data_IF_272964999196
#
_entry.id   IF_272964999196
#
_cell.length_a   1.000
_cell.length_b   1.000
_cell.length_c   1.000
_cell.angle_alpha   90.00
_cell.angle_beta   90.00
_cell.angle_gamma   90.00
#
_symmetry.space_group_name_H-M   'P 1'
#
loop_
_entity.id
_entity.type
_entity.pdbx_description
1 polymer ?
#
# COMPACT_ATOMS: atom_id res chain seq x y z
N UNK A 1 22.59 -40.47 -16.45
CA UNK A 1 22.80 -40.37 -14.89
C UNK A 1 21.50 -40.46 -14.11
N UNK A 2 21.54 -41.79 -13.01
CA UNK A 2 20.10 -42.29 -12.37
C UNK A 2 19.91 -41.27 -11.12
N UNK A 3 19.04 -40.65 -11.16
CA UNK A 3 19.02 -39.45 -9.88
C UNK A 3 18.09 -40.83 -8.96
N UNK A 4 19.29 -41.11 -7.59
CA UNK A 4 18.42 -41.73 -6.97
C UNK A 4 17.89 -40.89 -5.79
N UNK A 5 16.40 -40.93 -5.47
CA UNK A 5 15.21 -39.97 -4.16
C UNK A 5 15.65 -40.62 -3.30
N UNK A 6 16.47 -39.55 -2.45
CA UNK A 6 16.85 -39.68 -0.92
C UNK A 6 15.02 -40.09 -0.54
N UNK A 7 14.75 -41.32 0.40
CA UNK A 7 13.86 -41.33 1.19
C UNK A 7 14.39 -40.38 2.65
N UNK A 8 13.72 -39.31 2.93
CA UNK A 8 13.70 -38.39 4.57
C UNK A 8 13.51 -39.62 5.57
N UNK A 9 14.06 -40.95 6.10
CA UNK A 9 13.75 -41.22 7.29
C UNK A 9 12.76 -40.28 7.94
N UNK A 10 11.77 -40.76 8.33
CA UNK A 10 11.22 -40.43 9.75
C UNK A 10 11.97 -40.77 11.17
N UNK A 11 12.40 -40.62 11.87
CA UNK A 11 13.05 -40.60 12.81
C UNK A 11 12.36 -41.55 13.80
N UNK A 12 12.67 -42.61 14.62
CA UNK A 12 11.87 -43.83 15.58
C UNK A 12 11.32 -42.68 16.73
N UNK A 13 10.07 -42.82 16.77
CA UNK A 13 9.22 -42.34 17.96
C UNK A 13 9.15 -43.00 19.09
N UNK A 14 9.45 -42.61 20.13
CA UNK A 14 9.53 -43.05 21.54
C UNK A 14 8.52 -42.63 22.91
N UNK A 15 8.34 -43.08 23.62
CA UNK A 15 7.37 -42.65 24.73
C UNK A 15 7.75 -41.69 25.42
N UNK A 16 6.57 -41.14 25.33
CA UNK A 16 6.40 -39.23 26.41
C UNK A 16 7.30 -39.24 27.88
N UNK A 17 8.61 -38.97 28.09
CA UNK A 17 8.88 -38.64 29.45
C UNK A 17 8.42 -37.65 30.49
N UNK A 18 8.43 -37.80 31.98
CA UNK A 18 7.95 -36.97 32.51
C UNK A 18 9.11 -35.96 33.15
N UNK A 19 8.17 -34.56 32.38
CA UNK A 19 8.79 -33.51 32.83
C UNK A 19 9.08 -32.15 33.84
N UNK A 20 9.46 -31.41 34.31
CA UNK A 20 8.76 -30.27 35.63
C UNK A 20 7.32 -30.55 35.87
N UNK A 21 7.48 -31.14 36.93
CA UNK A 21 6.16 -30.89 38.00
C UNK A 21 5.96 -31.44 38.92
N UNK A 22 5.10 -31.68 39.83
CA UNK A 22 4.78 -32.27 41.55
C UNK A 22 4.16 -33.54 41.33
N UNK A 23 3.94 -34.00 42.38
CA UNK A 23 3.54 -35.64 42.39
C UNK A 23 4.49 -37.13 42.19
N UNK A 24 4.01 -37.83 42.51
CA UNK A 24 4.91 -39.35 41.85
C UNK A 24 4.14 -40.42 41.25
N UNK A 25 4.62 -40.33 39.94
CA UNK A 25 3.94 -41.41 39.01
C UNK A 25 3.26 -42.89 39.40
N UNK A 26 3.89 -43.64 40.90
CA UNK A 26 3.80 -44.57 41.25
C UNK A 26 2.28 -44.44 42.04
N UNK A 27 2.34 -43.61 42.40
CA UNK A 27 1.37 -42.98 43.81
C UNK A 27 0.49 -42.67 43.23
N UNK A 28 0.09 -40.93 43.22
CA UNK A 28 -1.33 -40.09 43.49
C UNK A 28 -1.27 -39.81 41.90
N UNK A 29 -0.14 -39.96 41.03
CA UNK A 29 0.20 -39.25 39.77
C UNK A 29 0.86 -38.10 39.44
N UNK A 30 1.02 -37.47 38.51
CA UNK A 30 1.49 -36.23 38.33
C UNK A 30 0.61 -34.62 38.21
N UNK A 31 1.30 -34.09 38.51
CA UNK A 31 0.72 -32.44 37.93
C UNK A 31 1.83 -32.30 37.49
N UNK A 32 1.77 -31.37 36.06
CA UNK A 32 2.79 -31.02 35.36
C UNK A 32 3.20 -31.10 33.95
N UNK A 33 4.44 -30.97 33.18
CA UNK A 33 4.90 -31.39 32.00
C UNK A 33 5.00 -32.70 31.66
N UNK A 34 4.66 -32.83 30.42
CA UNK A 34 5.13 -34.41 29.92
C UNK A 34 6.12 -33.98 28.71
N UNK A 35 7.54 -34.48 28.60
CA UNK A 35 8.42 -34.33 27.35
C UNK A 35 8.24 -35.21 26.51
N UNK A 36 7.49 -34.67 25.13
CA UNK A 36 6.97 -35.40 23.60
C UNK A 36 8.65 -36.03 23.14
N UNK A 37 9.06 -37.19 23.27
CA UNK A 37 10.37 -37.61 22.94
C UNK A 37 10.11 -37.52 21.00
N UNK A 38 9.02 -36.97 20.38
CA UNK A 38 9.16 -36.94 18.75
C UNK A 38 9.85 -35.24 18.61
N UNK A 39 9.93 -34.61 19.40
CA UNK A 39 10.55 -33.48 19.05
C UNK A 39 11.13 -32.57 20.16
N UNK A 40 11.27 -33.39 21.79
CA UNK A 40 11.73 -32.80 23.16
C UNK A 40 11.16 -31.92 23.75
N UNK A 41 9.85 -31.56 23.11
CA UNK A 41 9.22 -30.30 23.94
C UNK A 41 8.02 -30.38 25.16
N UNK A 42 7.96 -29.84 25.95
CA UNK A 42 7.00 -29.63 27.03
C UNK A 42 5.32 -29.78 26.55
N UNK A 43 4.74 -31.14 26.89
CA UNK A 43 3.45 -30.91 26.35
C UNK A 43 2.67 -31.04 27.80
N UNK A 44 1.52 -30.80 27.37
CA UNK A 44 -0.01 -30.95 28.53
C UNK A 44 -1.12 -31.98 28.59
N UNK A 45 -1.17 -32.89 29.49
CA UNK A 45 -2.64 -33.64 29.23
C UNK A 45 -3.75 -33.05 29.34
N UNK A 46 -4.62 -32.97 28.16
CA UNK A 46 -5.84 -32.56 27.85
C UNK A 46 -7.07 -33.45 28.72
N UNK A 47 -6.94 -35.03 28.54
CA UNK A 47 -7.91 -35.44 29.04
C UNK A 47 -8.13 -35.94 30.21
N UNK A 48 -8.59 -35.51 30.93
CA UNK A 48 -8.61 -35.14 32.36
C UNK A 48 -8.43 -36.80 32.98
N UNK A 49 -9.30 -37.71 32.48
CA UNK A 49 -9.77 -39.02 33.00
C UNK A 49 -9.35 -40.01 31.90
N UNK A 50 -8.26 -39.52 31.36
CA UNK A 50 -7.30 -40.95 30.48
C UNK A 50 -6.06 -41.19 31.06
N UNK A 51 -5.51 -42.45 30.55
CA UNK A 51 -4.24 -42.98 31.39
C UNK A 51 -3.10 -41.96 30.82
N UNK A 52 -2.15 -42.18 31.65
CA UNK A 52 -0.79 -41.17 30.74
C UNK A 52 -0.18 -41.52 30.26
N UNK A 53 0.73 -41.10 28.78
CA UNK A 53 0.30 -41.03 27.80
C UNK A 53 2.28 -42.03 27.38
N UNK A 54 2.93 -42.86 28.07
CA UNK A 54 3.51 -44.41 28.61
C UNK A 54 3.98 -44.67 27.10
N UNK A 55 2.86 -44.72 25.91
CA UNK A 55 3.23 -45.47 24.72
C UNK A 55 4.10 -44.22 23.33
N UNK A 56 4.15 -44.81 22.57
CA UNK A 56 4.83 -43.80 21.70
C UNK A 56 3.81 -42.69 21.16
N UNK A 57 4.64 -41.89 21.64
CA UNK A 57 3.67 -40.19 20.91
C UNK A 57 3.96 -40.23 19.64
N UNK A 58 2.56 -39.72 18.46
CA UNK A 58 3.02 -39.01 17.09
C UNK A 58 2.73 -37.51 17.53
N UNK A 59 3.01 -36.46 16.47
CA UNK A 59 2.79 -35.52 16.46
C UNK A 59 4.23 -34.79 16.75
N UNK A 60 3.93 -32.91 16.50
CA UNK A 60 2.69 -32.43 16.36
C UNK A 60 2.03 -32.42 15.15
N UNK A 61 0.73 -31.97 15.53
CA UNK A 61 -0.40 -31.79 14.62
C UNK A 61 -0.63 -30.23 15.05
N UNK A 62 -0.61 -29.30 14.31
CA UNK A 62 -1.34 -27.89 14.51
C UNK A 62 -2.85 -28.28 14.10
N UNK A 63 -3.83 -27.97 15.40
CA UNK A 63 -5.47 -27.88 15.16
C UNK A 63 -6.00 -26.63 15.34
N UNK A 64 -6.82 -26.82 14.65
CA UNK A 64 -7.86 -25.26 14.68
C UNK A 64 -9.40 -25.89 15.29
N UNK A 65 -9.55 -27.23 15.43
CA UNK A 65 -10.38 -27.68 15.54
C UNK A 65 -10.31 -28.71 16.30
N UNK A 66 -10.86 -29.39 17.66
CA UNK A 66 -10.68 -29.81 18.61
C UNK A 66 -11.76 -30.01 19.78
N UNK A 67 -12.16 -31.63 19.55
CA UNK A 67 -13.22 -32.44 20.41
C UNK A 67 -12.47 -32.99 22.32
N UNK A 68 -13.02 -32.43 22.76
CA UNK A 68 -12.50 -32.40 24.19
C UNK A 68 -13.20 -34.51 24.61
N UNK A 69 -12.07 -34.73 25.51
CA UNK A 69 -12.89 -36.63 25.40
C UNK A 69 -14.34 -36.98 26.02
N UNK A 70 -15.16 -36.34 26.12
CA UNK A 70 -16.39 -36.27 26.31
C UNK A 70 -16.94 -35.68 25.30
N UNK A 71 -16.80 -35.51 24.02
CA UNK A 71 -17.22 -35.37 22.76
C UNK A 71 -17.43 -33.62 23.13
N UNK A 72 -17.24 -33.02 23.19
CA UNK A 72 -17.26 -31.77 23.55
C UNK A 72 -16.41 -30.63 22.66
N UNK A 73 -16.86 -29.92 21.50
CA UNK A 73 -16.28 -29.08 20.92
C UNK A 73 -15.93 -28.05 21.40
N UNK A 74 -14.14 -27.62 21.66
CA UNK A 74 -13.67 -26.46 22.31
C UNK A 74 -14.11 -25.46 21.28
N UNK A 75 -14.22 -24.09 22.16
CA UNK A 75 -14.35 -22.79 21.13
C UNK A 75 -13.44 -22.55 20.68
N UNK A 76 -13.27 -21.70 19.53
CA UNK A 76 -12.26 -21.18 19.45
C UNK A 76 -11.23 -19.66 20.50
N UNK A 77 -12.20 -19.45 21.39
CA UNK A 77 -12.04 -18.53 22.65
C UNK A 77 -11.33 -19.52 23.13
N UNK A 78 -11.41 -20.77 23.74
CA UNK A 78 -10.60 -21.91 24.18
C UNK A 78 -9.26 -22.05 24.03
N UNK A 79 -9.83 -22.41 22.47
CA UNK A 79 -8.27 -22.50 21.82
C UNK A 79 -6.90 -21.35 21.96
N UNK A 80 -7.89 -19.84 21.66
CA UNK A 80 -6.74 -18.89 21.51
C UNK A 80 -6.44 -19.08 23.00
N UNK A 81 -7.06 -19.33 24.02
CA UNK A 81 -6.93 -19.04 25.86
C UNK A 81 -5.64 -19.66 25.66
N UNK A 82 -5.89 -21.63 25.73
CA UNK A 82 -4.81 -22.53 25.76
C UNK A 82 -3.37 -22.34 25.05
N UNK A 83 -3.69 -21.68 23.61
CA UNK A 83 -2.56 -21.46 22.47
C UNK A 83 -1.54 -20.35 24.04
N UNK A 84 -2.25 -19.48 24.06
CA UNK A 84 -1.91 -18.63 25.19
C UNK A 84 -0.85 -18.46 26.26
N UNK A 85 -1.19 -19.51 27.05
CA UNK A 85 -1.04 -19.81 28.13
C UNK A 85 0.12 -20.77 27.81
N UNK A 86 0.04 -22.01 26.95
CA UNK A 86 1.12 -22.71 27.29
C UNK A 86 2.51 -21.74 26.02
N UNK A 87 1.94 -20.89 25.21
CA UNK A 87 3.02 -20.23 24.43
C UNK A 87 3.56 -19.13 25.50
N UNK A 88 2.94 -18.65 26.79
CA UNK A 88 3.94 -17.88 27.43
C UNK A 88 4.28 -18.66 28.84
N UNK A 89 3.73 -19.98 29.49
CA UNK A 89 4.68 -20.78 30.50
C UNK A 89 4.80 -22.24 29.75
N UNK A 90 4.53 -22.49 28.62
CA UNK A 90 4.20 -23.88 28.65
C UNK A 90 5.79 -24.71 28.46
N UNK A 91 6.50 -23.66 28.47
CA UNK A 91 8.13 -24.51 28.29
C UNK A 91 9.13 -24.13 29.56
N UNK A 92 8.19 -23.81 30.97
CA UNK A 92 8.84 -23.22 31.97
C UNK A 92 9.83 -24.31 32.51
N UNK A 93 10.85 -24.59 33.35
CA UNK A 93 11.55 -25.73 34.44
C UNK A 93 10.78 -25.34 35.75
N UNK A 94 10.00 -24.45 36.06
CA UNK A 94 9.73 -24.38 37.47
C UNK A 94 8.35 -25.45 37.58
N UNK A 95 8.30 -26.51 38.54
CA UNK A 95 7.55 -26.91 38.86
C UNK A 95 6.19 -26.39 39.37
N UNK A 96 6.34 -25.17 39.85
CA UNK A 96 5.24 -24.79 40.66
C UNK A 96 3.96 -24.05 39.18
N UNK A 97 5.36 -23.53 37.88
CA UNK A 97 4.56 -22.71 37.22
C UNK A 97 3.81 -24.00 36.08
N UNK A 98 4.38 -24.80 35.83
CA UNK A 98 4.21 -26.22 35.15
C UNK A 98 2.79 -27.11 35.04
N UNK A 99 3.05 -27.05 36.70
CA UNK A 99 1.21 -27.79 37.70
C UNK A 99 0.03 -26.61 37.20
N UNK A 100 0.37 -25.55 37.85
CA UNK A 100 -0.41 -24.56 37.10
C UNK A 100 -0.61 -24.57 35.90
N UNK A 101 0.21 -24.88 34.60
CA UNK A 101 -0.31 -24.35 33.02
C UNK A 101 -0.99 -26.13 33.28
N UNK A 102 -0.37 -27.01 33.75
CA UNK A 102 -1.49 -28.22 33.28
C UNK A 102 -2.77 -28.03 34.05
N UNK A 103 -2.67 -27.74 35.20
CA UNK A 103 -4.48 -27.37 35.60
C UNK A 103 -5.24 -26.19 34.70
N UNK A 104 -4.57 -25.68 34.41
CA UNK A 104 -5.08 -24.82 33.56
C UNK A 104 -5.81 -25.44 32.35
N UNK A 105 -4.92 -26.06 31.53
CA UNK A 105 -5.39 -27.03 30.65
C UNK A 105 -6.37 -27.86 30.86
N UNK A 106 -6.60 -28.97 31.89
CA UNK A 106 -7.45 -29.62 32.16
C UNK A 106 -8.69 -29.18 32.25
N UNK A 107 -8.64 -27.55 33.24
CA UNK A 107 -9.95 -26.98 33.22
C UNK A 107 -10.23 -26.26 31.83
N UNK A 108 -10.00 -26.06 30.77
CA UNK A 108 -10.12 -25.01 29.35
C UNK A 108 -10.55 -26.12 28.47
N UNK A 109 -9.83 -27.42 28.77
CA UNK A 109 -10.15 -28.70 27.36
C UNK A 109 -10.93 -29.64 27.61
N UNK A 110 -10.82 -29.98 28.92
CA UNK A 110 -11.84 -31.04 29.48
C UNK A 110 -12.57 -30.58 30.80
N UNK A 111 -13.25 -29.51 30.47
CA UNK A 111 -14.09 -28.97 31.95
C UNK A 111 -14.62 -30.12 32.69
N UNK A 112 -15.63 -30.95 31.81
CA UNK A 112 -16.42 -31.84 32.92
C UNK A 112 -15.69 -33.15 33.34
N UNK A 113 -15.12 -33.54 32.84
CA UNK A 113 -13.92 -34.26 33.46
C UNK A 113 -13.37 -34.33 34.51
N UNK A 114 -12.56 -33.12 34.09
CA UNK A 114 -11.74 -32.59 35.13
C UNK A 114 -12.57 -31.95 36.75
N UNK A 115 -14.04 -31.57 36.78
CA UNK A 115 -14.67 -31.11 37.54
C UNK A 115 -15.22 -32.03 38.26
N UNK A 116 -15.59 -33.51 37.54
CA UNK A 116 -15.60 -34.50 38.28
C UNK A 116 -14.88 -35.60 38.73
N UNK A 117 -13.92 -35.42 38.84
CA UNK A 117 -13.06 -35.73 39.71
C UNK A 117 -12.77 -34.59 40.89
N UNK A 118 -13.39 -34.05 41.03
CA UNK A 118 -12.79 -32.84 41.82
C UNK A 118 -12.22 -31.32 41.39
N UNK A 119 -11.83 -31.48 40.60
CA UNK A 119 -11.25 -29.91 39.69
C UNK A 119 -9.55 -29.84 40.66
N UNK A 120 -10.09 -28.36 40.68
CA UNK A 120 -8.58 -27.50 41.34
C UNK A 120 -8.11 -28.63 42.96
N UNK A 121 -9.15 -29.15 43.46
CA UNK A 121 -8.75 -29.66 44.64
C UNK A 121 -8.03 -30.97 44.37
N UNK A 122 -8.27 -32.01 43.50
CA UNK A 122 -8.22 -33.06 43.04
C UNK A 122 -6.42 -32.61 42.80
N UNK A 123 -6.66 -31.53 41.91
CA UNK A 123 -4.75 -31.67 41.46
C UNK A 123 -3.80 -31.06 41.98
N UNK A 124 -4.28 -30.51 43.27
CA UNK A 124 -4.11 -30.16 44.50
C UNK A 124 -3.40 -31.11 45.34
N UNK A 125 -3.72 -32.45 45.22
CA UNK A 125 -3.50 -33.56 46.42
C UNK A 125 -1.89 -34.24 45.56
N UNK A 126 -1.55 -34.08 44.41
CA UNK A 126 -0.80 -34.37 44.10
C UNK A 126 0.36 -32.87 44.29
N UNK A 127 0.40 -31.48 44.84
CA UNK A 127 1.20 -30.61 44.89
C UNK A 127 1.20 -30.85 46.42
N UNK A 128 2.41 -30.88 47.09
CA UNK A 128 3.20 -30.46 48.31
C UNK A 128 2.19 -29.21 49.04
N UNK A 129 2.11 -29.54 50.26
CA UNK A 129 1.26 -28.55 50.98
C UNK A 129 1.98 -26.40 50.79
N UNK A 130 3.66 -26.81 50.97
CA UNK A 130 4.26 -25.70 51.09
C UNK A 130 4.17 -25.13 49.60
N UNK A 131 4.05 -25.96 48.58
CA UNK A 131 3.72 -25.15 47.05
C UNK A 131 2.52 -24.65 46.67
N UNK A 132 1.83 -25.59 47.47
CA UNK A 132 0.33 -25.01 46.73
C UNK A 132 -0.17 -23.21 46.42
N UNK A 133 0.04 -22.79 47.59
CA UNK A 133 -0.15 -21.13 47.35
C UNK A 133 0.14 -20.50 46.09
N UNK A 134 1.42 -21.17 45.88
CA UNK A 134 2.27 -20.49 44.77
C UNK A 134 1.52 -21.46 43.58
N UNK A 135 1.44 -22.65 43.12
CA UNK A 135 0.78 -23.18 41.98
C UNK A 135 -0.80 -22.30 41.85
N UNK A 136 -1.68 -22.22 43.13
CA UNK A 136 -2.62 -21.55 42.70
C UNK A 136 -2.78 -20.05 42.25
N UNK A 137 -2.02 -18.94 42.63
CA UNK A 137 -1.57 -17.76 42.41
C UNK A 137 -0.87 -17.91 41.24
N UNK A 138 -0.03 -18.62 40.38
CA UNK A 138 0.31 -18.76 39.17
C UNK A 138 -0.68 -19.05 38.37
N UNK A 139 -1.29 -19.92 38.60
CA UNK A 139 -2.92 -20.47 37.93
C UNK A 139 -3.92 -19.17 37.67
N UNK A 140 -4.24 -18.16 38.91
CA UNK A 140 -5.41 -17.28 39.17
C UNK A 140 -4.42 -16.10 37.87
N UNK A 141 -3.23 -16.02 37.92
CA UNK A 141 -2.26 -15.09 36.83
C UNK A 141 -2.79 -15.82 35.40
N UNK A 142 -2.61 -16.82 35.26
CA UNK A 142 -2.81 -17.49 33.49
C UNK A 142 -3.95 -17.30 33.69
N UNK A 143 -5.22 -17.31 34.43
CA UNK A 143 -6.44 -16.86 33.81
C UNK A 143 -6.71 -15.72 33.49
N UNK A 144 -6.19 -14.58 34.41
CA UNK A 144 -6.70 -13.03 34.10
C UNK A 144 -5.82 -12.72 32.99
N UNK A 145 -4.26 -13.37 32.70
CA UNK A 145 -4.10 -12.39 31.17
C UNK A 145 -4.09 -13.36 30.31
N UNK A 146 -4.40 -14.60 30.27
CA UNK A 146 -5.31 -15.30 28.90
C UNK A 146 -6.72 -14.45 28.80
N UNK A 147 -7.28 -14.26 29.60
CA UNK A 147 -8.55 -13.60 29.76
C UNK A 147 -8.36 -11.83 28.98
N UNK A 148 -7.41 -11.05 29.39
CA UNK A 148 -6.98 -9.89 28.34
C UNK A 148 -6.16 -10.20 27.34
N UNK A 149 -5.85 -11.31 27.44
CA UNK A 149 -4.80 -11.01 26.00
C UNK A 149 -4.59 -11.79 25.10
N UNK A 150 -5.34 -13.16 25.12
CA UNK A 150 -5.74 -13.99 23.98
C UNK A 150 -6.20 -13.10 22.70
N UNK A 151 -6.22 -14.37 21.54
CA UNK A 151 -5.92 -13.23 20.14
C UNK A 151 -6.82 -14.52 19.50
N UNK A 152 -8.19 -14.52 18.73
CA UNK A 152 -8.63 -15.55 18.47
C UNK A 152 -8.51 -16.04 17.22
N UNK A 153 -8.72 -14.19 16.26
CA UNK A 153 -8.56 -14.22 15.13
C UNK A 153 -7.56 -13.25 14.82
N UNK A 154 -6.02 -12.65 14.96
CA UNK A 154 -5.49 -12.15 14.98
C UNK A 154 -4.86 -12.04 13.45
N UNK A 155 -4.85 -10.37 13.14
CA UNK A 155 -4.94 -9.91 11.38
C UNK A 155 -4.12 -8.67 11.78
N UNK A 156 -3.67 -8.27 10.71
CA UNK A 156 -2.66 -6.91 10.01
C UNK A 156 -3.21 -6.78 8.95
N UNK A 157 -3.74 -5.32 8.65
CA UNK A 157 -4.04 -5.05 7.38
C UNK A 157 -3.39 -3.78 7.18
N UNK A 158 -2.67 -3.76 5.56
CA UNK A 158 -2.48 -2.80 5.21
C UNK A 158 -3.02 -1.93 4.13
N UNK A 159 -2.67 -0.92 3.89
CA UNK A 159 -3.53 0.09 2.73
C UNK A 159 -2.55 1.23 2.36
N UNK A 160 -2.35 1.10 0.86
CA UNK A 160 -1.37 2.28 0.63
C UNK A 160 -2.53 3.10 -0.10
N UNK A 161 -2.72 4.32 -0.06
CA UNK A 161 -3.19 5.34 -0.99
C UNK A 161 -1.73 6.86 -0.83
N UNK A 162 -2.00 6.80 -2.83
CA UNK A 162 -1.47 7.49 -3.58
C UNK A 162 -1.76 9.12 -3.96
N UNK A 163 -1.55 10.35 -3.03
CA UNK A 163 -2.01 11.65 -3.62
C UNK A 163 -1.27 12.07 -4.76
N UNK A 164 -0.31 11.74 -5.05
CA UNK A 164 0.37 12.20 -6.52
C UNK A 164 0.97 11.33 -6.80
N UNK A 165 1.83 11.64 -7.98
CA UNK A 165 3.51 10.40 -8.50
C UNK A 165 4.05 9.63 -6.98
N UNK A 166 4.71 10.48 -5.90
CA UNK A 166 5.33 10.50 -4.79
C UNK A 166 5.04 10.77 -3.24
N UNK A 167 4.02 11.70 -3.40
CA UNK A 167 3.58 11.48 -2.24
C UNK A 167 2.34 10.21 -1.84
N UNK A 168 2.28 9.88 -0.98
CA UNK A 168 1.51 9.08 -0.45
C UNK A 168 1.42 8.81 1.29
N UNK A 169 0.24 8.01 1.58
CA UNK A 169 0.21 7.33 3.09
C UNK A 169 -0.01 5.84 2.98
N UNK A 170 0.44 5.31 3.45
CA UNK A 170 0.13 4.17 4.34
C UNK A 170 -0.86 4.19 5.67
N UNK A 171 -1.68 3.14 5.48
CA UNK A 171 -2.50 2.82 6.86
C UNK A 171 -2.34 1.24 7.01
N UNK A 172 -1.98 1.10 8.73
CA UNK A 172 -1.90 0.17 9.15
C UNK A 172 -3.00 -0.26 10.01
N UNK A 173 -3.50 -1.58 9.98
CA UNK A 173 -4.31 -1.51 11.20
C UNK A 173 -4.13 -3.35 11.90
N UNK A 174 -3.95 -3.01 12.87
CA UNK A 174 -3.51 -4.47 13.77
C UNK A 174 -4.33 -4.83 14.62
N UNK A 175 -4.86 -5.98 14.78
CA UNK A 175 -5.76 -6.38 15.69
C UNK A 175 -5.25 -7.85 16.40
N UNK A 176 -4.89 -8.21 17.61
CA UNK A 176 -4.87 -7.39 18.55
C UNK A 176 -4.19 -5.31 18.70
N UNK A 177 -4.06 -4.85 19.34
CA UNK A 177 -2.70 -3.73 19.02
C UNK A 177 -2.08 -4.05 20.04
N UNK A 178 -1.85 -5.33 20.66
CA UNK A 178 -0.74 -5.42 21.42
C UNK A 178 0.27 -6.78 20.19
N UNK A 179 0.07 -7.08 19.11
CA UNK A 179 0.72 -7.42 18.54
C UNK A 179 2.29 -6.39 17.73
N UNK A 180 3.60 -7.53 17.46
CA UNK A 180 4.42 -6.61 17.84
C UNK A 180 4.78 -7.00 16.34
N UNK A 181 5.72 -5.74 15.22
CA UNK A 181 5.91 -6.07 14.01
C UNK A 181 5.74 -4.99 13.32
N UNK A 182 6.65 -5.40 12.11
CA UNK A 182 7.03 -4.51 11.41
C UNK A 182 6.93 -3.90 9.88
N UNK A 183 6.79 -3.12 8.99
CA UNK A 183 5.86 -2.77 7.46
C UNK A 183 7.37 -2.64 7.12
N UNK A 184 7.54 -3.32 5.88
CA UNK A 184 8.81 -2.90 4.95
C UNK A 184 8.27 -2.08 3.62
N UNK A 185 8.77 -0.91 3.05
CA UNK A 185 8.39 -0.51 1.55
C UNK A 185 9.33 -0.73 0.98
N UNK A 186 8.66 -1.09 -0.64
CA UNK A 186 9.49 -1.17 -1.98
C UNK A 186 9.03 0.24 -2.55
N UNK A 187 10.14 0.36 -2.98
CA UNK A 187 10.25 2.36 -3.82
C UNK A 187 9.67 2.98 -3.38
N UNK A 188 9.64 2.59 -2.16
CA UNK A 188 9.04 4.03 -1.13
C UNK A 188 9.83 4.13 0.16
N UNK A 189 9.89 5.37 1.03
CA UNK A 189 10.15 5.26 2.19
C UNK A 189 9.42 6.02 2.83
N UNK A 190 9.35 5.77 4.46
CA UNK A 190 8.73 6.94 5.52
C UNK A 190 9.48 8.06 5.51
N UNK A 191 9.12 9.18 6.06
CA UNK A 191 9.39 10.52 5.89
C UNK A 191 10.77 10.85 6.54
N UNK A 192 10.95 10.08 7.76
CA UNK A 192 12.50 9.78 8.57
C UNK A 192 13.40 9.01 7.33
N UNK A 193 12.85 8.50 5.77
CA UNK A 193 14.47 8.28 5.13
C UNK A 193 14.27 6.49 4.85
N UNK A 194 13.83 5.95 5.88
CA UNK A 194 13.80 4.21 7.05
C UNK A 194 12.68 3.82 5.43
N UNK A 195 13.00 2.74 4.79
CA UNK A 195 12.22 1.48 4.09
C UNK A 195 11.65 0.74 5.02
N UNK A 196 11.83 0.38 5.98
CA UNK A 196 11.23 -0.71 7.38
C UNK A 196 11.10 -0.10 8.68
N UNK A 197 9.60 -0.16 9.58
CA UNK A 197 9.63 0.96 10.66
C UNK A 197 8.52 -0.16 11.68
N UNK A 198 9.16 -0.14 12.66
CA UNK A 198 7.84 -1.15 13.67
C UNK A 198 6.72 -0.01 13.91
N UNK A 199 5.54 -0.08 13.92
CA UNK A 199 4.08 0.56 13.43
C UNK A 199 3.00 -0.21 14.63
N UNK A 200 2.24 0.35 14.78
CA UNK A 200 1.00 0.49 15.38
C UNK A 200 -0.33 0.61 14.30
N UNK A 201 -1.40 0.54 14.74
CA UNK A 201 -2.39 0.95 14.20
C UNK A 201 -2.08 1.97 14.02
N UNK A 202 -2.39 2.71 12.52
CA UNK A 202 -2.40 4.24 12.15
C UNK A 202 -2.47 4.49 11.43
N UNK A 203 -2.04 5.97 10.66
CA UNK A 203 -1.65 6.27 9.23
C UNK A 203 -0.39 7.32 8.85
N UNK A 204 0.58 6.64 8.18
CA UNK A 204 1.96 7.25 7.92
C UNK A 204 1.82 7.08 6.49
N UNK A 205 2.62 8.62 6.77
CA UNK A 205 2.99 9.06 4.85
C UNK A 205 4.61 8.55 4.87
N UNK A 206 4.30 8.55 3.79
CA UNK A 206 5.79 8.21 2.66
C UNK A 206 5.80 8.94 1.38
N UNK A 207 6.14 8.24 0.92
CA UNK A 207 6.98 9.07 0.06
C UNK A 207 7.68 8.03 -1.00
N UNK A 208 7.07 7.99 -2.57
CA UNK A 208 7.98 7.14 -3.61
C UNK A 208 9.40 7.28 -3.73
N UNK A 209 9.80 6.56 -3.94
CA UNK A 209 11.23 6.51 -4.58
C UNK A 209 11.96 5.39 -5.73
N UNK A 210 10.82 5.86 -6.82
CA UNK A 210 11.24 4.73 -7.74
C UNK A 210 12.56 5.09 -8.65
N UNK A 211 13.26 3.92 -8.99
CA UNK A 211 14.90 4.06 -9.95
C UNK A 211 14.81 5.12 -11.13
N UNK A 212 15.80 5.49 -11.08
CA UNK A 212 16.14 6.60 -12.41
C UNK A 212 15.84 6.03 -13.35
N UNK A 213 15.03 6.88 -14.33
CA UNK A 213 14.63 6.59 -15.90
C UNK A 213 13.65 5.49 -16.38
N UNK A 214 12.84 5.15 -15.26
CA UNK A 214 11.78 3.76 -15.40
C UNK A 214 10.57 5.34 -15.73
N UNK A 215 9.91 4.65 -16.59
CA UNK A 215 8.58 5.68 -16.79
C UNK A 215 7.41 5.29 -16.23
N UNK A 216 7.15 3.89 -15.29
CA UNK A 216 6.33 3.71 -13.90
C UNK A 216 7.02 3.46 -13.24
N UNK A 217 6.35 3.32 -11.74
CA UNK A 217 6.35 2.13 -10.49
C UNK A 217 5.57 2.01 -9.59
N UNK A 218 5.71 0.82 -8.66
CA UNK A 218 4.70 0.41 -7.79
C UNK A 218 4.98 0.56 -6.68
N UNK A 219 4.22 1.25 -5.82
CA UNK A 219 4.61 1.01 -4.43
C UNK A 219 4.20 -0.07 -3.83
N UNK A 220 4.77 -1.22 -2.99
CA UNK A 220 4.29 -2.64 -1.92
C UNK A 220 4.99 -2.07 -0.72
N UNK A 221 3.79 -2.24 0.09
CA UNK A 221 4.01 -2.12 1.55
C UNK A 221 3.83 -4.20 2.40
N UNK A 222 4.59 -4.25 3.21
CA UNK A 222 4.95 -5.68 3.31
C UNK A 222 4.73 -5.91 5.10
N UNK A 223 3.49 -6.00 6.17
CA UNK A 223 4.01 -6.17 7.11
C UNK A 223 4.01 -7.79 7.86
N UNK A 224 4.47 -7.83 8.76
CA UNK A 224 4.56 -8.56 9.48
C UNK A 224 4.76 -8.48 10.81
N UNK A 225 3.99 -9.05 11.68
CA UNK A 225 3.69 -9.17 13.04
C UNK A 225 3.78 -10.46 14.07
N UNK A 226 4.24 -10.20 14.98
CA UNK A 226 4.10 -11.70 16.10
C UNK A 226 3.63 -11.43 17.52
N UNK A 227 3.49 -11.95 18.05
CA UNK A 227 2.90 -12.04 20.03
C UNK A 227 2.90 -13.47 20.24
N UNK A 228 2.10 -13.62 21.42
CA UNK A 228 2.47 -15.12 22.29
C UNK A 228 1.29 -15.48 21.92
N UNK A 229 1.30 -16.55 21.50
CA UNK A 229 -0.03 -17.80 21.48
C UNK A 229 -1.19 -16.88 19.98
N UNK A 230 -0.73 -17.03 19.28
CA UNK A 230 -1.39 -16.05 18.45
C UNK A 230 -2.49 -17.10 17.87
N UNK A 231 -3.72 -16.78 17.63
CA UNK A 231 -5.00 -17.51 17.33
C UNK A 231 -5.76 -18.70 18.10
N UNK A 232 -6.59 -19.27 17.67
CA UNK A 232 -7.35 -20.28 17.58
C UNK A 232 -6.37 -22.08 17.47
N UNK A 233 -5.87 -21.53 17.83
CA UNK A 233 -4.95 -22.83 17.47
C UNK A 233 -3.63 -23.97 18.43
N UNK A 234 -3.78 -24.94 18.74
CA UNK A 234 -2.79 -25.74 19.34
C UNK A 234 -1.95 -26.68 19.10
N UNK A 235 -1.17 -27.59 19.25
CA UNK A 235 -0.28 -28.78 18.80
C UNK A 235 -0.83 -29.63 19.17
N UNK A 236 -1.60 -30.46 18.68
CA UNK A 236 -2.08 -31.94 19.13
C UNK A 236 -0.81 -32.59 19.09
N UNK A 237 -0.51 -33.65 20.10
CA UNK A 237 0.27 -34.75 19.87
C UNK A 237 -0.83 -36.17 20.25
N UNK A 238 -0.94 -36.81 20.07
CA UNK A 238 -1.36 -38.30 19.99
C UNK A 238 -0.58 -39.98 20.81
N UNK A 239 -1.22 -40.68 21.53
CA UNK A 239 -0.57 -41.19 22.39
C UNK A 239 -1.35 -42.51 22.29
N UNK A 240 -1.80 -43.57 21.40
CA UNK A 240 -2.57 -44.81 21.08
C UNK A 240 -3.67 -45.17 22.38
N UNK A 241 -4.69 -45.00 22.67
CA UNK A 241 -5.11 -45.78 23.54
C UNK A 241 -5.31 -44.64 25.25
N UNK A 242 -4.27 -43.57 24.71
CA UNK A 242 -3.72 -42.74 26.51
C UNK A 242 -4.21 -41.16 26.16
N UNK A 243 -3.93 -40.46 26.83
CA UNK A 243 -4.76 -39.10 27.05
C UNK A 243 -3.93 -38.26 25.87
N UNK A 244 -4.63 -37.43 24.71
CA UNK A 244 -3.75 -36.56 23.92
C UNK A 244 -3.04 -35.71 24.98
N UNK A 245 -2.04 -35.02 24.03
CA UNK A 245 -1.21 -34.43 24.48
C UNK A 245 -0.97 -32.67 24.18
N UNK A 246 -1.24 -31.55 24.76
CA UNK A 246 -1.37 -30.31 24.11
C UNK A 246 -0.17 -29.18 24.16
N UNK A 247 0.47 -28.61 23.37
CA UNK A 247 1.24 -27.77 23.31
C UNK A 247 0.89 -26.30 22.67
N UNK A 248 2.06 -24.89 23.12
CA UNK A 248 1.44 -24.19 22.27
C UNK A 248 1.30 -24.42 20.43
N UNK A 249 0.46 -23.74 19.73
CA UNK A 249 0.34 -23.71 18.46
C UNK A 249 1.49 -23.23 18.15
N UNK A 250 1.91 -23.82 16.48
CA UNK A 250 3.23 -23.23 15.80
C UNK A 250 2.79 -22.18 16.15
N UNK A 251 4.26 -20.77 16.46
CA UNK A 251 4.01 -19.74 15.94
C UNK A 251 4.30 -19.30 14.54
N UNK A 252 3.52 -18.48 14.50
CA UNK A 252 3.28 -17.86 12.89
C UNK A 252 3.03 -16.33 12.97
N UNK A 253 3.69 -15.78 11.70
CA UNK A 253 3.55 -13.96 11.91
C UNK A 253 1.98 -14.22 11.02
N UNK A 254 1.55 -12.84 11.65
CA UNK A 254 0.46 -12.68 10.56
C UNK A 254 1.08 -11.79 9.74
N UNK A 255 0.59 -11.78 8.49
CA UNK A 255 1.31 -11.08 7.56
C UNK A 255 0.45 -10.50 6.48
N UNK A 256 0.40 -9.00 6.30
CA UNK A 256 -0.25 -8.58 5.43
C UNK A 256 0.57 -7.63 3.92
N UNK A 257 0.06 -7.77 2.74
CA UNK A 257 0.85 -6.71 2.01
C UNK A 257 -0.04 -6.16 1.18
N UNK A 258 -0.05 -4.93 0.06
CA UNK A 258 -0.64 -3.84 -0.30
C UNK A 258 0.29 -3.40 -1.39
N UNK A 259 -0.31 -3.26 -2.52
CA UNK A 259 0.83 -2.55 -3.89
C UNK A 259 -0.51 -1.74 -4.33
N UNK A 260 0.14 -0.64 -4.37
CA UNK A 260 -0.66 0.42 -5.84
C UNK A 260 -0.83 -0.23 -7.20
N UNK A 261 -2.19 0.70 -8.12
CA UNK A 261 -1.66 0.22 -9.15
C UNK A 261 -0.24 1.01 -9.57
N UNK A 262 0.10 0.70 -11.19
CA UNK A 262 1.55 1.30 -11.92
C UNK A 262 1.23 2.84 -12.05
N UNK A 263 2.41 3.82 -11.43
CA UNK A 263 2.13 5.18 -11.57
C UNK A 263 2.68 5.26 -12.41
N UNK A 264 2.52 6.26 -13.36
CA UNK A 264 2.99 6.94 -14.09
C UNK A 264 3.96 7.89 -13.55
N UNK A 265 4.98 8.55 -14.26
CA UNK A 265 6.13 9.37 -13.88
C UNK A 265 6.09 10.59 -14.91
N UNK A 266 5.63 9.71 -16.63
CA UNK A 266 5.28 10.76 -17.19
C UNK A 266 4.39 10.44 -18.12
N UNK A 267 3.67 11.82 -19.04
CA UNK A 267 2.64 11.81 -19.44
C UNK A 267 2.63 12.48 -21.21
N UNK A 268 2.44 12.56 -22.00
CA UNK A 268 2.07 13.47 -23.03
C UNK A 268 1.36 14.73 -23.15
N UNK A 269 1.61 15.85 -23.21
CA UNK A 269 0.73 16.75 -23.41
C UNK A 269 0.06 17.08 -25.09
N UNK A 270 -1.38 17.63 -25.06
CA UNK A 270 -0.73 18.56 -26.25
C UNK A 270 -1.87 19.59 -25.88
N UNK A 271 -1.68 20.81 -27.11
CA UNK A 271 -2.15 22.13 -27.50
C UNK A 271 -3.37 21.82 -28.16
N UNK A 272 -4.56 21.96 -28.15
CA UNK A 272 -5.42 22.58 -29.41
C UNK A 272 -5.51 23.98 -29.12
N UNK A 273 -5.95 24.93 -30.11
CA UNK A 273 -5.94 26.19 -30.05
C UNK A 273 -7.46 26.25 -30.86
N UNK A 274 -7.56 27.74 -30.29
CA UNK A 274 -9.01 28.72 -31.03
C UNK A 274 -7.98 30.08 -31.09
N UNK A 275 -8.09 30.98 -31.82
CA UNK A 275 -8.28 32.36 -32.23
C UNK A 275 -9.15 33.22 -30.87
N UNK A 276 -8.96 33.94 -30.28
CA UNK A 276 -9.55 35.12 -28.78
C UNK A 276 -10.70 35.58 -29.92
N UNK A 277 -10.10 36.26 -31.22
CA UNK A 277 -10.60 37.06 -32.28
C UNK A 277 -10.11 36.49 -33.61
N UNK A 278 -11.68 36.43 -34.68
CA UNK A 278 -11.25 36.22 -35.64
C UNK A 278 -10.83 37.28 -36.71
N UNK A 279 -11.04 38.31 -36.22
CA UNK A 279 -10.50 39.87 -36.98
C UNK A 279 -10.18 40.75 -35.80
N UNK A 280 -8.60 41.03 -36.40
CA UNK A 280 -7.78 41.87 -35.81
C UNK A 280 -7.35 43.47 -36.51
N UNK A 281 -8.15 44.03 -35.57
CA UNK A 281 -7.76 45.52 -36.38
C UNK A 281 -5.96 45.74 -36.34
N UNK A 282 -5.59 46.55 -37.37
CA UNK A 282 -4.45 46.84 -37.35
C UNK A 282 -4.17 47.94 -36.33
N UNK A 283 -2.56 47.42 -35.39
CA UNK A 283 -2.41 47.80 -34.08
C UNK A 283 -2.67 47.11 -32.94
N UNK A 284 -4.20 46.43 -33.32
CA UNK A 284 -4.36 45.38 -32.31
C UNK A 284 -3.45 44.19 -31.60
N UNK A 285 -3.76 43.51 -30.49
CA UNK A 285 -3.00 42.52 -30.48
C UNK A 285 -3.40 41.15 -31.03
N UNK A 286 -2.59 40.29 -31.16
CA UNK A 286 -2.88 38.67 -32.20
C UNK A 286 -3.03 38.49 -30.23
N UNK A 287 -3.99 37.57 -30.02
CA UNK A 287 -4.72 36.59 -28.56
C UNK A 287 -4.81 35.69 -29.21
N UNK A 288 -4.39 34.62 -28.60
CA UNK A 288 -4.51 32.93 -29.11
C UNK A 288 -5.09 32.32 -27.36
N UNK A 289 -6.34 31.27 -27.67
CA UNK A 289 -6.53 30.70 -26.46
C UNK A 289 -6.25 29.41 -26.65
N UNK A 290 -5.50 28.80 -25.65
CA UNK A 290 -5.24 27.44 -25.90
C UNK A 290 -5.89 26.21 -25.10
N UNK A 291 -6.78 25.30 -25.19
CA UNK A 291 -6.75 24.59 -24.73
C UNK A 291 -5.76 22.96 -24.37
N UNK A 292 -5.31 23.36 -23.23
CA UNK A 292 -4.03 22.34 -22.75
C UNK A 292 -4.83 21.14 -22.23
N UNK A 293 -4.38 19.30 -22.74
CA UNK A 293 -4.53 18.38 -22.48
C UNK A 293 -3.77 17.44 -22.51
N UNK A 294 -3.62 16.37 -22.19
CA UNK A 294 -2.51 14.97 -22.29
C UNK A 294 -3.19 13.90 -23.15
N UNK A 295 -2.30 13.64 -24.17
CA UNK A 295 -2.95 12.03 -24.07
C UNK A 295 -2.38 10.81 -24.25
N UNK A 296 -3.02 9.42 -24.43
CA UNK A 296 -2.58 8.43 -23.65
C UNK A 296 -2.55 8.11 -22.68
N UNK A 297 -1.48 7.20 -21.90
CA UNK A 297 -1.94 6.72 -20.68
C UNK A 297 -0.82 8.23 -19.65
N UNK A 298 -1.69 7.79 -18.29
CA UNK A 298 -1.28 9.43 -17.21
C UNK A 298 -1.46 10.19 -17.32
N UNK A 299 -2.23 11.06 -16.14
CA UNK A 299 -2.52 12.13 -16.29
C UNK A 299 -1.40 13.31 -15.80
N UNK A 300 -1.29 14.30 -15.92
CA UNK A 300 -0.63 15.44 -16.10
C UNK A 300 0.06 15.67 -14.40
N UNK A 301 1.58 15.63 -14.38
CA UNK A 301 2.55 14.78 -13.65
C UNK A 301 2.19 16.36 -12.27
N UNK A 302 2.19 15.83 -10.73
CA UNK A 302 2.36 16.98 -9.79
C UNK A 302 3.48 15.71 -9.12
N UNK A 303 4.19 16.89 -8.69
CA UNK A 303 4.80 16.76 -7.68
C UNK A 303 4.41 17.44 -6.49
N UNK A 304 4.68 17.24 -5.05
CA UNK A 304 4.63 17.79 -3.84
C UNK A 304 3.28 18.94 -4.08
N UNK A 305 2.50 18.09 -4.91
CA UNK A 305 0.86 18.37 -4.98
C UNK A 305 0.25 19.69 -5.92
N UNK A 306 1.97 20.17 -7.04
CA UNK A 306 1.67 21.04 -8.00
C UNK A 306 1.92 20.08 -8.91
N UNK A 307 0.75 20.62 -10.17
CA UNK A 307 1.42 20.05 -11.56
C UNK A 307 2.95 20.69 -12.00
N UNK A 308 3.50 19.93 -12.45
CA UNK A 308 4.70 20.32 -12.94
C UNK A 308 4.62 21.59 -14.61
N UNK A 309 5.17 22.47 -14.26
CA UNK A 309 5.36 23.44 -15.18
C UNK A 309 5.99 22.50 -16.27
N UNK A 310 5.21 23.22 -17.82
CA UNK A 310 5.64 23.41 -18.86
C UNK A 310 5.92 24.74 -19.69
N UNK A 311 6.50 24.86 -20.34
CA UNK A 311 6.82 26.10 -21.26
C UNK A 311 6.39 25.90 -22.53
N UNK A 312 5.47 26.14 -22.68
CA UNK A 312 4.90 26.45 -24.47
C UNK A 312 5.06 27.40 -25.17
N UNK A 313 5.88 27.64 -26.46
CA UNK A 313 6.16 28.31 -27.26
C UNK A 313 5.33 28.95 -28.67
N UNK A 314 4.60 29.60 -28.91
CA UNK A 314 4.37 30.50 -30.15
C UNK A 314 4.61 30.96 -30.94
N UNK A 315 4.67 30.60 -32.18
CA UNK A 315 4.96 31.24 -32.97
C UNK A 315 3.85 31.75 -34.40
N UNK A 316 3.77 32.85 -34.39
CA UNK A 316 2.97 33.68 -34.96
C UNK A 316 3.50 33.69 -36.54
N UNK A 317 2.72 33.30 -37.55
CA UNK A 317 3.34 33.30 -39.17
C UNK A 317 2.13 34.15 -39.87
N UNK A 318 2.58 34.42 -40.76
CA UNK A 318 2.22 36.10 -41.83
C UNK A 318 2.48 37.29 -42.09
N UNK A 319 1.86 38.48 -42.54
CA UNK A 319 0.53 37.95 -43.38
C UNK A 319 0.97 37.39 -44.41
N UNK A 320 -0.22 36.63 -44.61
CA UNK A 320 -0.52 35.98 -45.75
C UNK A 320 -1.62 36.31 -47.25
N UNK A 321 -1.39 36.72 -47.89
CA UNK A 321 -2.33 36.97 -48.63
C UNK A 321 -4.05 36.31 -48.97
N UNK A 322 -3.95 35.23 -48.52
CA UNK A 322 -4.68 34.34 -48.38
C UNK A 322 -4.99 33.33 -47.24
N UNK A 323 -5.99 31.96 -46.94
CA UNK A 323 -6.00 31.87 -45.52
C UNK A 323 -5.16 30.41 -46.04
N UNK A 324 -4.01 30.42 -45.34
CA UNK A 324 -2.92 28.88 -45.57
C UNK A 324 -3.67 27.67 -45.33
N UNK A 325 -2.97 26.86 -46.13
CA UNK A 325 -3.53 25.58 -46.48
C UNK A 325 -3.14 24.73 -44.75
N UNK A 326 -4.06 23.97 -44.27
CA UNK A 326 -3.98 22.96 -43.11
C UNK A 326 -2.42 22.17 -43.16
N UNK A 327 -1.88 22.10 -42.42
CA UNK A 327 -0.64 21.21 -43.03
C UNK A 327 -0.28 20.72 -41.04
N UNK A 328 0.28 19.28 -41.25
CA UNK A 328 1.60 18.78 -40.10
C UNK A 328 2.88 19.62 -39.61
N UNK A 329 3.65 20.12 -40.73
CA UNK A 329 4.69 21.09 -40.54
C UNK A 329 4.13 22.55 -41.21
N UNK A 330 5.29 23.23 -40.70
CA UNK A 330 5.36 24.65 -41.37
C UNK A 330 6.11 24.77 -42.92
N UNK A 331 5.26 25.49 -43.87
CA UNK A 331 5.79 25.47 -45.22
C UNK A 331 7.32 26.18 -44.71
N UNK A 332 7.99 26.07 -45.48
CA UNK A 332 9.16 26.74 -45.92
C UNK A 332 9.50 27.99 -46.29
N UNK A 333 9.84 28.93 -45.79
CA UNK A 333 9.70 30.48 -45.42
C UNK A 333 8.30 31.03 -45.32
N UNK A 334 7.70 30.50 -45.00
CA UNK A 334 6.30 31.27 -44.18
C UNK A 334 6.85 32.24 -43.10
N UNK A 335 6.41 33.61 -43.89
CA UNK A 335 6.84 34.72 -42.93
C UNK A 335 6.43 34.54 -41.32
N UNK A 336 7.08 35.32 -40.51
CA UNK A 336 7.32 35.13 -39.68
C UNK A 336 7.16 36.52 -38.17
N UNK A 337 5.96 37.04 -37.90
CA UNK A 337 5.79 37.91 -37.10
C UNK A 337 6.95 38.26 -36.01
N UNK A 338 6.63 36.81 -34.94
CA UNK A 338 7.43 37.37 -33.61
C UNK A 338 6.93 35.60 -33.20
N UNK A 339 7.40 35.10 -31.27
CA UNK A 339 7.01 34.35 -30.86
C UNK A 339 6.44 34.95 -29.55
N UNK A 340 5.94 34.01 -29.01
CA UNK A 340 5.50 33.98 -27.34
C UNK A 340 5.91 32.94 -26.83
N UNK A 341 6.08 32.99 -25.39
CA UNK A 341 6.01 32.21 -24.48
C UNK A 341 5.36 32.48 -23.56
N UNK A 342 4.44 30.80 -23.00
CA UNK A 342 3.42 30.65 -22.20
C UNK A 342 3.75 29.15 -21.59
N UNK A 343 3.56 29.94 -20.15
CA UNK A 343 4.00 28.78 -18.99
C UNK A 343 2.78 28.05 -18.36
N UNK A 344 2.40 26.34 -18.53
CA UNK A 344 1.65 25.92 -18.54
C UNK A 344 1.67 25.84 -17.24
N UNK A 345 1.37 26.20 -15.67
CA UNK A 345 1.41 25.87 -14.56
C UNK A 345 0.29 25.49 -14.07
N UNK A 346 -0.75 25.76 -14.64
CA UNK A 346 -2.21 24.98 -14.15
C UNK A 346 -2.35 23.82 -14.00
N UNK A 347 -1.77 23.05 -14.93
CA UNK A 347 -1.87 21.52 -15.96
C UNK A 347 -2.64 21.89 -16.79
N UNK A 348 -3.80 20.60 -17.46
CA UNK A 348 -4.91 20.50 -18.18
C UNK A 348 -5.65 22.02 -18.40
N UNK A 349 -6.05 22.53 -19.50
CA UNK A 349 -7.86 23.04 -19.06
C UNK A 349 -6.94 24.87 -20.34
N UNK A 350 -7.64 25.70 -20.15
CA UNK A 350 -7.53 27.12 -21.34
C UNK A 350 -6.73 27.80 -20.04
N UNK A 351 -6.05 28.33 -21.72
CA UNK A 351 -4.71 29.18 -20.99
C UNK A 351 -4.92 30.47 -22.22
N UNK A 352 -4.52 31.83 -22.40
CA UNK A 352 -4.65 32.61 -23.05
C UNK A 352 -2.87 33.35 -23.18
N UNK A 353 -2.61 33.67 -24.66
CA UNK A 353 -1.59 33.57 -24.78
C UNK A 353 -1.25 35.53 -24.55
N UNK A 354 -0.26 36.21 -24.33
CA UNK A 354 -0.25 37.23 -23.74
C UNK A 354 -0.37 37.83 -24.75
N UNK A 355 -0.85 38.48 -25.91
CA UNK A 355 -1.16 39.39 -26.65
C UNK A 355 0.27 40.34 -27.07
N UNK A 356 1.24 40.07 -27.00
CA UNK A 356 2.17 41.31 -27.11
C UNK A 356 2.91 41.30 -28.76
N UNK A 357 2.26 40.16 -29.73
CA UNK A 357 2.16 40.33 -31.07
C UNK A 357 1.28 41.46 -31.94
N UNK A 358 1.22 42.48 -32.70
CA UNK A 358 0.51 43.57 -32.86
C UNK A 358 0.30 43.21 -34.78
N UNK A 359 -0.82 43.45 -35.38
CA UNK A 359 -0.97 43.48 -36.57
C UNK A 359 -0.45 44.30 -37.11
N UNK A 360 0.47 44.48 -38.12
CA UNK A 360 1.51 45.67 -38.45
C UNK A 360 0.83 45.96 -40.36
N UNK A 361 0.12 44.68 -40.75
CA UNK A 361 -0.20 44.76 -42.08
C UNK A 361 -1.68 44.09 -42.19
N UNK A 362 -2.42 44.17 -43.23
CA UNK A 362 -3.52 43.49 -43.69
C UNK A 362 -2.95 41.77 -44.47
N UNK A 363 -3.59 41.14 -44.35
CA UNK A 363 -3.50 39.83 -44.60
C UNK A 363 -4.00 38.85 -43.12
N UNK A 364 -3.44 37.43 -43.53
CA UNK A 364 -4.24 36.59 -42.62
C UNK A 364 -2.88 35.70 -41.78
N UNK A 365 -2.78 35.45 -40.53
CA UNK A 365 -2.34 35.11 -39.42
C UNK A 365 -2.43 33.74 -38.70
N UNK A 366 -1.61 32.89 -38.48
CA UNK A 366 -1.70 31.79 -37.96
C UNK A 366 -0.95 31.54 -37.00
N UNK A 367 -1.42 30.76 -35.81
CA UNK A 367 -0.21 30.29 -34.97
C UNK A 367 0.32 28.87 -35.12
N UNK A 368 1.41 28.67 -34.77
CA UNK A 368 1.82 27.56 -34.24
C UNK A 368 2.22 27.05 -33.01
N UNK A 369 2.06 26.24 -31.81
CA UNK A 369 2.51 26.04 -30.68
C UNK A 369 3.22 25.11 -30.43
N UNK A 370 4.06 25.18 -29.50
CA UNK A 370 5.00 24.12 -29.69
C UNK A 370 5.60 23.93 -27.95
N UNK A 371 5.80 22.61 -27.36
CA UNK A 371 6.37 22.18 -26.15
C UNK A 371 7.55 21.45 -26.64
N UNK A 372 9.02 22.05 -25.94
CA UNK A 372 10.16 21.66 -26.58
C UNK A 372 10.46 20.65 -25.02
N UNK A 373 10.28 18.97 -25.39
CA UNK A 373 11.22 18.37 -24.18
C UNK A 373 12.36 18.86 -23.77
N UNK A 374 13.09 18.83 -24.54
CA UNK A 374 14.53 19.51 -24.13
C UNK A 374 15.04 20.85 -23.67
N UNK A 375 13.82 21.75 -24.07
CA UNK A 375 13.99 23.37 -23.31
C UNK A 375 13.06 23.01 -22.14
N UNK A 376 12.73 21.83 -21.45
CA UNK A 376 11.79 22.41 -20.12
C UNK A 376 12.46 22.20 -18.80
N UNK A 377 13.61 21.69 -19.28
CA UNK A 377 14.91 21.53 -18.29
C UNK A 377 14.79 20.39 -17.26
N UNK A 378 14.01 20.57 -15.90
CA UNK A 378 14.10 18.82 -15.54
C UNK A 378 12.79 19.12 -15.38
N UNK A 379 11.65 19.63 -15.65
CA UNK A 379 10.55 19.07 -16.19
C UNK A 379 10.62 18.11 -17.42
N UNK A 380 10.79 18.05 -18.24
CA UNK A 380 11.48 17.37 -19.51
C UNK A 380 11.23 15.77 -19.09
N UNK A 381 11.67 15.18 -17.89
CA UNK A 381 11.67 14.18 -17.81
C UNK A 381 10.33 13.32 -17.36
N UNK A 382 9.24 14.32 -17.48
CA UNK A 382 8.41 13.82 -16.97
C UNK A 382 7.12 13.64 -18.14
N UNK A 383 7.92 14.34 -19.58
CA UNK A 383 7.19 14.36 -20.60
C UNK A 383 7.65 13.57 -22.00
N UNK A 384 6.86 12.40 -22.40
CA UNK A 384 7.41 11.50 -23.31
C UNK A 384 8.17 12.12 -24.64
N UNK A 385 7.16 12.85 -25.48
CA UNK A 385 8.48 13.97 -26.35
C UNK A 385 8.24 15.24 -26.67
N UNK A 386 8.30 16.06 -27.67
CA UNK A 386 7.93 17.30 -27.94
C UNK A 386 6.38 16.95 -28.28
N UNK A 387 6.07 18.63 -28.27
CA UNK A 387 4.71 18.38 -29.47
C UNK A 387 4.47 19.76 -30.33
N UNK A 388 4.08 20.00 -31.29
CA UNK A 388 3.78 20.82 -32.20
C UNK A 388 2.47 20.74 -33.02
N UNK A 389 1.99 21.88 -32.88
CA UNK A 389 0.49 22.31 -33.36
C UNK A 389 0.34 22.23 -35.06
N UNK A 390 -0.54 21.99 -35.64
CA UNK A 390 -0.66 22.09 -37.08
C UNK A 390 -0.56 23.70 -37.55
N UNK A 391 0.00 23.69 -38.68
CA UNK A 391 -0.11 25.01 -39.96
C UNK A 391 -1.13 24.95 -40.27
N UNK A 392 -1.64 26.79 -40.15
CA UNK A 392 -2.90 27.42 -40.72
C UNK A 392 -4.12 26.45 -40.67
N UNK A 393 -4.47 25.95 -39.45
CA UNK A 393 -5.36 25.77 -38.96
C UNK A 393 -6.92 26.77 -39.16
N UNK A 394 -8.05 26.40 -39.52
CA UNK A 394 -8.75 27.44 -39.71
C UNK A 394 -9.44 28.07 -38.10
N UNK A 395 -8.98 27.46 -37.35
CA UNK A 395 -9.45 27.54 -35.97
C UNK A 395 -8.45 28.67 -35.45
N UNK A 396 -7.15 28.64 -35.98
CA UNK A 396 -6.50 29.15 -35.05
C UNK A 396 -5.86 30.50 -36.32
N UNK A 397 -6.51 31.32 -36.90
CA UNK A 397 -6.45 31.90 -38.29
C UNK A 397 -7.19 33.21 -37.56
N UNK A 398 -6.42 34.17 -37.12
CA UNK A 398 -7.15 35.79 -37.57
C UNK A 398 -6.74 36.43 -38.81
N UNK A 399 -7.73 37.36 -39.43
CA UNK A 399 -7.56 38.05 -40.38
C UNK A 399 -7.73 39.05 -39.71
N UNK A 400 -6.41 40.31 -40.68
CA UNK A 400 -6.25 41.97 -40.23
C UNK A 400 -7.15 42.48 -41.61
N UNK A 401 -8.14 43.09 -41.45
CA UNK A 401 -8.69 43.55 -42.49
C UNK A 401 -8.01 44.70 -43.13
N UNK A 402 -8.34 44.68 -44.86
CA UNK A 402 -7.44 46.11 -45.18
C UNK A 402 -8.59 47.27 -45.02
N UNK A 403 -7.51 48.00 -44.40
CA UNK A 403 -7.87 49.32 -43.79
C UNK A 403 -7.95 50.88 -45.40
N UNK A 404 -8.63 50.92 -46.32
CA UNK A 404 -8.55 52.09 -47.06
C UNK A 404 -8.26 53.57 -46.32
N UNK A 405 -7.29 53.89 -46.23
CA UNK A 405 -6.77 55.47 -46.00
C UNK A 405 -7.08 55.90 -47.12
N UNK A 406 -8.32 57.00 -47.48
CA UNK A 406 -8.45 57.87 -48.48
C UNK A 406 -8.01 59.59 -47.46
N UNK A 407 -7.05 59.63 -48.35
CA UNK A 407 -6.37 61.32 -48.34
C UNK A 407 -7.12 62.16 -49.74
N UNK A 408 -7.89 62.79 -49.57
CA UNK A 408 -8.11 63.98 -50.63
C UNK A 408 -7.22 64.71 -50.39
N UNK A 409 -6.63 65.16 -51.09
CA UNK A 409 -5.90 66.83 -51.32
C UNK A 409 -6.58 67.40 -52.47
N UNK A 410 -7.44 68.59 -52.08
CA UNK A 410 -7.58 69.60 -53.14
C UNK A 410 -7.01 70.17 -53.11
N UNK A 411 -6.44 70.84 -54.49
CA UNK A 411 -5.76 71.53 -55.22
C UNK A 411 -6.33 73.08 -55.35
N UNK A 412 -7.57 73.29 -54.23
CA UNK A 412 -8.11 74.67 -54.81
C UNK A 412 -8.69 75.24 -53.42
N UNK A 413 -7.90 76.31 -52.42
CA UNK A 413 -8.11 76.86 -51.33
C UNK A 413 -9.71 78.08 -51.78
N UNK A 414 -9.99 78.11 -52.91
CA UNK A 414 -11.37 78.85 -53.35
C UNK A 414 -11.67 78.39 -54.61
N UNK A 415 -13.34 77.72 -54.35
CA UNK A 415 -14.28 77.68 -55.64
C UNK A 415 -15.12 78.70 -55.74
N UNK A 416 -14.73 79.31 -56.75
CA UNK A 416 -16.05 80.44 -57.90
C UNK A 416 -16.72 79.84 -58.32
N UNK A 417 -17.72 80.64 -58.12
CA UNK A 417 -19.62 80.14 -58.51
C UNK A 417 -19.50 80.16 -60.27
N UNK A 418 -19.49 78.69 -60.08
CA UNK A 418 -20.07 78.10 -62.09
C UNK A 418 -19.32 77.40 -62.68
N UNK A 419 -18.17 76.44 -61.76
CA UNK A 419 -17.21 75.83 -62.27
C UNK A 419 -17.83 74.42 -61.80
N UNK A 420 -18.23 73.44 -63.08
CA UNK A 420 -18.36 71.95 -62.32
C UNK A 420 -17.01 71.39 -62.35
N UNK A 421 -17.01 70.77 -60.83
CA UNK A 421 -15.52 70.06 -60.57
C UNK A 421 -15.92 68.90 -61.83
N UNK A 422 -14.97 68.53 -62.04
CA UNK A 422 -14.82 67.20 -62.99
C UNK A 422 -14.11 65.79 -61.65
N UNK A 423 -15.07 65.07 -61.82
CA UNK A 423 -15.28 63.68 -61.44
C UNK A 423 -13.80 63.00 -62.10
#
# INVERSE_FOLDING_TARGET
>A
MLVTGGVIAAGPASAASVGPGHGDLNTTGTVGAFIAESDGRQVYCMDAGAPAPWNMTSGPTTVTDLTSYTGQQLSPTTLAKLNYVMAKWGDSTNPDITAAVQMYVWAEADPVTYQAQGGQSWALTRVPAAHQSTVLANLATMYADANANHAVNPSVDVVISMADQYNGTLTVNVSPTALNGSVVLTDATFIDGTTSKALGTGTYPIVGKPAAGVPEYRVTASASYSGVGLGARVNLYETPGQQRLLANGTPAAVTATAQTLWIALDFQPVIGTQVAAKYVAEGDSFTDMLTVSTVGVGSWIHVDGSPVPLTAQGTLYGPFDEQPAESESVPDGAPVVGTETLVLNRGTGEYASAGSLTATESGFYTWVWGIDKTAQGDSGKYIRGSFTDWFGRVAETHVTPFQPGAVSKTDARLALPGVKPRV
#
